data_IF_617495684392
#
_entry.id   IF_617495684392
#
_cell.length_a   1.000
_cell.length_b   1.000
_cell.length_c   1.000
_cell.angle_alpha   90.00
_cell.angle_beta   90.00
_cell.angle_gamma   90.00
#
_symmetry.space_group_name_H-M   'P 1'
#
loop_
_entity.id
_entity.type
_entity.pdbx_description
1 polymer ?
#
# COMPACT_ATOMS: atom_id res chain seq x y z
N UNK A 1 15.46 -27.36 8.20
CA UNK A 1 16.29 -28.43 8.34
C UNK A 1 14.76 -29.70 8.52
N UNK A 2 13.75 -29.77 9.30
CA UNK A 2 13.29 -30.43 10.02
C UNK A 2 12.35 -30.99 8.61
N UNK A 3 11.91 -29.70 8.23
CA UNK A 3 11.28 -30.26 6.19
C UNK A 3 11.74 -30.77 5.61
N UNK A 4 13.01 -30.63 5.24
CA UNK A 4 14.02 -31.21 4.59
C UNK A 4 14.33 -33.00 5.17
N UNK A 5 14.16 -33.40 6.26
CA UNK A 5 14.40 -34.44 6.77
C UNK A 5 13.12 -35.03 6.48
N UNK A 6 12.00 -34.79 7.17
CA UNK A 6 10.86 -35.03 6.69
C UNK A 6 10.57 -35.38 4.80
N UNK A 7 10.98 -34.93 4.16
CA UNK A 7 11.04 -35.06 2.70
C UNK A 7 12.02 -36.32 2.41
N UNK A 8 12.99 -36.11 2.96
CA UNK A 8 14.40 -37.22 2.69
C UNK A 8 13.69 -38.66 3.47
N UNK A 9 12.94 -38.84 4.52
CA UNK A 9 12.09 -39.84 4.87
C UNK A 9 11.26 -40.25 4.25
N UNK A 10 10.06 -39.42 3.66
CA UNK A 10 9.29 -40.01 3.11
C UNK A 10 9.21 -40.07 1.43
N UNK A 11 10.82 -39.82 0.75
CA UNK A 11 11.44 -39.83 -0.57
C UNK A 11 12.00 -41.43 -0.65
N UNK A 12 12.46 -41.75 0.15
CA UNK A 12 14.49 -42.25 0.49
C UNK A 12 14.45 -43.23 -0.42
N UNK A 13 13.04 -44.00 -1.19
CA UNK A 13 12.76 -44.66 -1.94
C UNK A 13 13.29 -44.35 -3.39
N UNK A 14 13.62 -43.17 -3.66
CA UNK A 14 13.89 -42.47 -5.10
C UNK A 14 15.14 -41.65 -4.78
N UNK A 15 16.54 -42.59 -5.50
CA UNK A 15 17.57 -42.50 -5.42
C UNK A 15 18.32 -40.76 -5.30
N UNK A 16 17.70 -40.08 -6.55
CA UNK A 16 17.87 -38.90 -7.44
C UNK A 16 17.09 -37.86 -6.01
N UNK A 17 16.40 -38.19 -5.71
CA UNK A 17 15.26 -37.50 -4.58
C UNK A 17 16.43 -37.43 -3.40
N UNK A 18 16.73 -38.26 -2.78
CA UNK A 18 17.48 -38.62 -1.87
C UNK A 18 18.91 -38.11 -1.96
N UNK A 19 19.94 -38.25 -2.60
CA UNK A 19 21.01 -37.54 -3.02
C UNK A 19 20.87 -36.23 -3.11
N UNK A 20 19.77 -35.51 -3.84
CA UNK A 20 19.14 -34.01 -3.80
C UNK A 20 19.09 -33.29 -2.78
N UNK A 21 18.44 -34.41 -1.89
CA UNK A 21 18.31 -33.76 -0.21
C UNK A 21 19.18 -33.49 0.68
N UNK A 22 20.04 -34.70 0.67
CA UNK A 22 21.46 -34.89 1.94
C UNK A 22 22.52 -33.66 0.88
N UNK A 23 22.62 -33.48 0.42
CA UNK A 23 23.32 -32.43 -0.54
C UNK A 23 22.38 -31.24 -0.19
N UNK A 24 21.43 -30.76 -0.03
CA UNK A 24 21.33 -29.49 0.52
C UNK A 24 21.22 -29.63 1.68
N UNK A 25 21.65 -30.06 2.64
CA UNK A 25 21.18 -30.38 3.57
C UNK A 25 22.82 -30.51 4.60
N UNK A 26 23.37 -30.97 3.32
CA UNK A 26 25.09 -30.80 3.60
C UNK A 26 25.89 -29.36 3.61
N UNK A 27 25.07 -28.93 2.16
CA UNK A 27 25.23 -26.98 1.93
C UNK A 27 24.93 -26.49 3.31
N UNK A 28 23.30 -26.74 3.54
CA UNK A 28 22.68 -25.92 4.88
C UNK A 28 23.51 -26.21 6.05
N UNK A 29 24.21 -27.65 6.50
CA UNK A 29 24.75 -27.43 7.47
C UNK A 29 25.84 -26.76 7.46
N UNK A 30 26.68 -26.93 6.40
CA UNK A 30 27.92 -25.43 5.97
C UNK A 30 28.10 -24.14 6.06
N UNK A 31 26.68 -23.81 5.80
CA UNK A 31 26.34 -22.49 5.89
C UNK A 31 25.42 -22.29 6.93
N UNK A 32 25.94 -23.70 8.16
CA UNK A 32 24.77 -22.93 9.47
C UNK A 32 25.36 -22.07 10.34
N UNK A 33 26.46 -21.54 10.56
CA UNK A 33 27.01 -20.14 11.06
C UNK A 33 26.48 -18.81 10.68
N UNK A 34 26.73 -18.81 9.47
CA UNK A 34 26.20 -17.50 8.72
C UNK A 34 24.83 -17.49 8.89
N UNK A 35 23.85 -18.45 8.42
CA UNK A 35 22.41 -18.48 8.33
C UNK A 35 21.91 -18.30 10.07
N UNK A 36 22.30 -19.30 10.39
CA UNK A 36 21.92 -18.77 12.42
C UNK A 36 22.15 -17.59 13.15
N UNK A 37 23.26 -17.04 12.80
CA UNK A 37 23.62 -15.72 12.90
C UNK A 37 23.06 -14.63 12.60
N UNK A 38 22.54 -14.62 11.04
CA UNK A 38 21.72 -14.07 10.15
C UNK A 38 19.88 -14.05 10.76
N UNK A 39 19.79 -15.25 11.11
CA UNK A 39 18.56 -15.34 11.38
C UNK A 39 18.52 -15.07 12.97
N UNK A 40 19.39 -15.22 14.03
CA UNK A 40 19.39 -14.84 15.38
C UNK A 40 19.70 -13.42 15.53
N UNK A 41 20.07 -12.62 14.80
CA UNK A 41 19.89 -11.00 14.48
C UNK A 41 19.45 -10.48 14.16
N UNK A 42 18.61 -10.97 13.09
CA UNK A 42 17.26 -10.14 12.12
C UNK A 42 16.08 -11.33 12.20
N UNK A 43 15.96 -11.51 13.03
CA UNK A 43 14.03 -12.68 13.17
C UNK A 43 13.45 -11.58 14.22
N UNK A 44 13.74 -11.12 15.06
CA UNK A 44 12.91 -10.05 15.88
C UNK A 44 12.48 -8.67 14.33
N UNK A 45 13.88 -8.60 13.70
CA UNK A 45 13.72 -7.19 12.97
C UNK A 45 12.08 -7.73 11.84
N UNK A 46 12.51 -8.79 11.42
CA UNK A 46 11.81 -9.43 9.90
C UNK A 46 10.02 -9.61 10.87
N UNK A 47 10.20 -10.06 12.27
CA UNK A 47 8.61 -10.53 12.75
C UNK A 47 7.96 -9.12 12.75
N UNK A 48 8.65 -7.70 13.01
CA UNK A 48 8.02 -6.83 13.45
C UNK A 48 7.92 -6.34 11.81
N UNK A 49 8.60 -6.24 11.02
CA UNK A 49 8.27 -5.71 9.27
C UNK A 49 7.23 -6.67 9.16
N UNK A 50 7.09 -8.20 9.30
CA UNK A 50 6.06 -8.67 8.75
C UNK A 50 4.78 -8.46 9.65
N UNK A 51 4.48 -7.77 10.80
CA UNK A 51 3.27 -7.58 12.30
C UNK A 51 3.15 -6.21 11.24
N UNK A 52 3.87 -4.80 11.07
CA UNK A 52 3.72 -4.16 10.54
C UNK A 52 2.90 -4.18 9.28
N UNK A 53 3.56 -4.86 8.26
CA UNK A 53 2.71 -4.84 7.34
C UNK A 53 1.28 -5.72 7.28
N UNK A 54 1.23 -6.95 7.73
CA UNK A 54 0.00 -7.25 8.28
C UNK A 54 -0.94 -6.21 9.07
N UNK A 55 -0.49 -5.82 9.65
CA UNK A 55 -1.41 -3.94 10.05
C UNK A 55 -1.93 -2.92 8.83
N UNK A 56 -0.90 -2.76 8.10
CA UNK A 56 -0.70 -2.13 7.19
C UNK A 56 -2.21 -2.90 6.33
N UNK A 57 -1.51 -3.67 6.07
CA UNK A 57 -2.92 -4.74 5.20
C UNK A 57 -4.02 -4.73 5.71
N UNK A 58 -4.22 -5.11 7.27
CA UNK A 58 -5.87 -4.96 7.49
C UNK A 58 -6.02 -2.94 7.85
N UNK A 59 -5.40 -2.62 8.26
CA UNK A 59 -5.93 -0.74 8.24
C UNK A 59 -6.41 -0.46 6.61
N UNK A 60 -5.51 -0.85 5.46
CA UNK A 60 -6.19 -0.49 4.16
C UNK A 60 -7.50 -1.19 3.85
N UNK A 61 -7.54 -2.39 4.47
CA UNK A 61 -8.70 -3.28 3.63
C UNK A 61 -10.02 -2.50 4.93
N UNK A 62 -9.95 -2.15 6.17
CA UNK A 62 -11.11 -1.48 7.14
C UNK A 62 -11.14 -0.02 6.16
N UNK A 63 -10.23 1.07 5.82
CA UNK A 63 -10.47 1.83 4.83
C UNK A 63 -11.92 1.55 3.65
N UNK A 64 -11.10 0.94 2.69
CA UNK A 64 -11.69 0.42 1.66
C UNK A 64 -13.40 -0.22 2.28
N UNK A 65 -13.15 -0.87 3.03
CA UNK A 65 -14.57 -1.37 3.68
C UNK A 65 -15.72 0.15 4.56
N UNK A 66 -15.13 0.86 4.97
CA UNK A 66 -15.64 1.88 5.48
C UNK A 66 -16.10 2.63 4.09
N UNK A 67 -15.08 3.27 2.95
CA UNK A 67 -15.31 3.72 1.36
C UNK A 67 -16.83 3.49 1.03
N UNK A 68 -16.52 2.08 1.01
CA UNK A 68 -17.51 1.23 0.43
C UNK A 68 -18.98 1.40 0.87
N UNK A 69 -18.92 1.73 1.97
CA UNK A 69 -20.38 1.76 3.31
C UNK A 69 -20.49 3.07 3.20
N UNK A 70 -20.11 4.03 3.15
CA UNK A 70 -20.17 5.48 2.63
C UNK A 70 -20.78 5.71 1.27
N UNK A 71 -20.19 5.36 0.41
CA UNK A 71 -21.28 4.80 -0.84
C UNK A 71 -22.34 4.45 -1.07
N UNK A 72 -22.59 3.41 -0.37
CA UNK A 72 -23.89 2.57 -0.06
C UNK A 72 -25.03 3.99 0.76
N UNK A 73 -24.56 4.62 1.94
CA UNK A 73 -25.72 4.95 1.97
C UNK A 73 -25.83 6.65 1.25
N UNK A 74 -24.52 7.11 0.71
CA UNK A 74 -25.02 8.39 -0.30
C UNK A 74 -25.67 7.89 -1.28
N UNK A 75 -25.81 7.13 -1.59
CA UNK A 75 -26.94 6.02 -2.47
C UNK A 75 -28.14 5.82 -2.34
N UNK A 76 -28.39 5.68 -1.13
CA UNK A 76 -30.06 5.62 -0.83
C UNK A 76 -30.20 7.49 -0.06
N UNK A 77 -29.46 8.12 -0.05
CA UNK A 77 -30.24 9.68 -0.06
C UNK A 77 -30.37 9.81 -1.24
N UNK A 78 -29.88 9.90 -2.28
CA UNK A 78 -30.06 10.51 -3.65
C UNK A 78 -30.82 9.74 -4.29
N UNK A 79 -31.16 8.45 -3.87
CA UNK A 79 -32.28 7.83 -4.74
C UNK A 79 -33.65 7.94 -4.27
N UNK A 80 -33.99 9.39 -3.44
CA UNK A 80 -35.48 9.65 -3.24
C UNK A 80 -35.46 10.73 -4.42
N UNK A 81 -34.46 11.53 -5.00
CA UNK A 81 -34.76 12.10 -6.17
C UNK A 81 -33.60 12.27 -7.23
N UNK A 82 -34.36 11.20 -8.28
CA UNK A 82 -33.86 11.82 -9.40
C UNK A 82 -34.38 10.24 -10.64
N UNK A 83 -35.47 10.22 -11.05
CA UNK A 83 -36.44 9.50 -11.86
C UNK A 83 -36.25 10.32 -13.11
N UNK A 84 -35.20 10.33 -14.25
CA UNK A 84 -35.46 9.83 -15.61
C UNK A 84 -34.04 9.94 -16.73
N UNK A 85 -34.29 9.23 -17.58
CA UNK A 85 -33.81 9.04 -18.67
C UNK A 85 -32.43 8.68 -18.67
N UNK A 86 -32.34 7.11 -19.96
CA UNK A 86 -31.43 7.03 -20.90
C UNK A 86 -30.24 7.32 -21.45
N UNK A 87 -29.07 6.30 -21.70
CA UNK A 87 -29.03 5.56 -22.75
C UNK A 87 -27.67 5.12 -22.58
N UNK A 88 -27.05 3.71 -22.96
CA UNK A 88 -25.87 3.70 -23.11
C UNK A 88 -26.24 3.81 -24.51
N UNK A 89 -25.25 4.44 -25.37
CA UNK A 89 -23.85 2.79 -25.92
C UNK A 89 -22.73 2.74 -25.90
N UNK A 90 -21.87 1.45 -25.80
CA UNK A 90 -20.72 1.37 -26.11
C UNK A 90 -19.77 2.10 -26.71
N UNK A 91 -18.72 2.89 -27.12
CA UNK A 91 -17.60 3.16 -28.03
C UNK A 91 -16.59 2.60 -27.48
N UNK A 92 -15.69 1.68 -27.96
CA UNK A 92 -14.55 1.37 -28.42
C UNK A 92 -13.98 2.31 -28.71
N UNK A 93 -12.62 2.82 -27.65
CA UNK A 93 -11.87 3.70 -27.48
C UNK A 93 -11.06 3.61 -28.27
N UNK A 94 -10.70 4.60 -29.73
CA UNK A 94 -9.62 4.70 -30.65
C UNK A 94 -8.30 4.94 -30.13
N UNK A 95 -7.28 4.70 -29.68
CA UNK A 95 -6.17 5.17 -28.89
C UNK A 95 -5.33 6.22 -29.76
N UNK A 96 -5.62 6.32 -31.27
CA UNK A 96 -5.29 7.49 -32.14
C UNK A 96 -5.09 8.84 -31.61
N UNK A 97 -6.40 9.29 -30.81
CA UNK A 97 -6.87 10.57 -31.17
C UNK A 97 -6.66 11.39 -29.15
N UNK A 98 -6.05 10.26 -28.42
CA UNK A 98 -5.65 11.24 -27.23
C UNK A 98 -4.52 12.06 -26.84
N UNK A 99 -4.23 12.29 -28.09
CA UNK A 99 -2.76 13.04 -28.37
C UNK A 99 -2.96 14.63 -27.81
N UNK A 100 -4.38 15.30 -28.02
CA UNK A 100 -4.63 16.04 -27.52
C UNK A 100 -5.49 16.65 -26.34
N UNK A 101 -5.84 15.61 -25.24
CA UNK A 101 -7.14 15.49 -24.45
C UNK A 101 -6.40 16.27 -22.77
N UNK A 102 -6.02 17.89 -23.27
CA UNK A 102 -6.27 18.59 -21.65
C UNK A 102 -6.59 18.13 -20.83
N UNK A 103 -6.43 17.15 -20.05
CA UNK A 103 -6.83 16.81 -18.83
C UNK A 103 -7.02 18.24 -17.99
N UNK A 104 -8.17 18.82 -17.33
CA UNK A 104 -8.41 19.64 -16.58
C UNK A 104 -8.84 19.02 -15.01
N UNK A 105 -7.65 18.75 -13.97
CA UNK A 105 -7.85 18.32 -12.97
C UNK A 105 -7.86 19.47 -12.09
N UNK A 106 -7.83 20.62 -12.45
CA UNK A 106 -7.60 22.05 -11.41
C UNK A 106 -6.38 21.97 -11.09
N UNK A 107 -5.48 21.10 -11.14
CA UNK A 107 -4.37 21.28 -10.39
C UNK A 107 -2.63 22.19 -11.53
N UNK A 108 -2.83 23.45 -11.37
CA UNK A 108 -1.48 23.83 -11.90
C UNK A 108 -0.26 24.14 -11.56
N UNK A 109 0.49 23.29 -11.98
CA UNK A 109 1.80 23.00 -11.82
C UNK A 109 2.29 24.07 -11.67
N UNK A 110 3.33 24.68 -10.67
CA UNK A 110 4.48 25.90 -11.06
C UNK A 110 5.05 25.88 -12.13
N UNK A 111 5.32 26.29 -12.96
CA UNK A 111 6.34 27.31 -14.57
C UNK A 111 5.45 26.25 -15.16
N UNK A 112 4.65 25.88 -15.54
CA UNK A 112 3.65 25.02 -16.53
C UNK A 112 2.42 25.85 -16.59
N UNK A 113 2.41 25.74 -17.90
CA UNK A 113 0.98 26.07 -18.56
C UNK A 113 -0.01 25.13 -18.84
N UNK A 114 0.24 23.80 -18.39
CA UNK A 114 -0.45 22.70 -18.15
C UNK A 114 -0.88 21.80 -17.19
N UNK A 115 -1.79 21.24 -16.54
CA UNK A 115 -2.09 20.87 -15.60
C UNK A 115 -1.65 19.48 -15.20
N UNK A 116 -1.82 19.26 -13.61
CA UNK A 116 -0.85 18.20 -13.29
C UNK A 116 -0.87 16.68 -14.09
N UNK A 117 -2.64 16.68 -14.22
CA UNK A 117 -2.53 15.30 -15.23
C UNK A 117 -2.42 15.41 -16.48
N UNK A 118 -2.76 16.44 -17.37
CA UNK A 118 -1.78 16.60 -18.37
C UNK A 118 -0.71 16.65 -18.71
N UNK A 119 0.35 16.51 -17.89
CA UNK A 119 1.97 16.54 -17.56
C UNK A 119 1.95 14.89 -17.45
N UNK A 120 1.35 14.09 -16.45
CA UNK A 120 1.39 12.85 -16.39
C UNK A 120 1.03 12.04 -17.25
N UNK A 121 -0.10 12.25 -17.80
CA UNK A 121 -0.88 12.07 -18.93
C UNK A 121 -0.25 11.84 -20.36
N UNK A 122 0.49 12.70 -20.48
CA UNK A 122 1.25 13.35 -21.79
C UNK A 122 2.62 12.59 -22.09
N UNK A 123 3.42 12.07 -20.33
CA UNK A 123 4.67 11.80 -20.20
C UNK A 123 4.32 10.32 -20.38
N UNK A 124 3.43 9.45 -19.86
CA UNK A 124 2.74 8.43 -20.04
C UNK A 124 2.67 7.97 -21.57
N UNK A 125 1.65 8.88 -22.09
CA UNK A 125 2.17 8.45 -23.75
C UNK A 125 2.97 8.10 -24.44
N UNK A 126 4.23 9.14 -24.22
CA UNK A 126 5.47 8.83 -25.11
C UNK A 126 6.25 7.74 -24.54
N UNK A 127 6.00 7.11 -23.02
CA UNK A 127 6.56 6.01 -23.06
C UNK A 127 5.67 5.28 -23.52
N UNK A 128 4.25 4.60 -23.81
CA UNK A 128 3.67 3.95 -24.67
C UNK A 128 4.33 4.18 -26.07
N UNK A 129 3.95 4.89 -26.93
CA UNK A 129 4.71 5.35 -28.21
C UNK A 129 5.81 4.88 -28.38
N UNK A 130 7.07 4.34 -27.43
CA UNK A 130 8.22 4.17 -27.23
C UNK A 130 7.74 2.54 -27.23
N UNK A 131 6.84 1.93 -26.28
CA UNK A 131 6.99 0.97 -26.55
C UNK A 131 6.17 -0.25 -27.45
N UNK A 132 5.41 0.88 -28.13
CA UNK A 132 4.59 0.22 -29.56
C UNK A 132 5.50 0.21 -30.39
N UNK A 133 6.60 1.08 -30.71
CA UNK A 133 7.42 0.79 -31.57
C UNK A 133 8.69 -0.39 -31.10
N UNK A 134 9.05 0.13 -29.75
CA UNK A 134 10.50 -1.35 -29.10
C UNK A 134 9.85 -1.49 -27.70
N UNK A 135 9.14 -3.05 -27.52
CA UNK A 135 8.84 -3.39 -26.19
C UNK A 135 9.83 -3.50 -25.12
N UNK A 136 10.84 -4.07 -26.08
CA UNK A 136 12.01 -4.34 -24.64
C UNK A 136 12.90 -2.98 -24.37
N UNK A 137 12.55 -1.72 -25.47
CA UNK A 137 13.23 -0.76 -24.75
C UNK A 137 13.33 -0.05 -23.72
N UNK A 138 12.07 -0.21 -22.75
CA UNK A 138 11.63 0.35 -21.80
C UNK A 138 12.23 -0.34 -20.65
N UNK A 139 12.78 0.48 -20.00
CA UNK A 139 13.12 0.34 -18.43
C UNK A 139 12.24 0.53 -17.56
N UNK A 140 11.98 -0.13 -16.22
CA UNK A 140 11.39 -0.54 -15.38
C UNK A 140 10.33 0.79 -14.66
N UNK A 141 11.46 1.67 -14.86
CA UNK A 141 11.03 3.15 -14.57
C UNK A 141 10.10 3.71 -15.48
N UNK A 142 10.36 3.30 -16.87
CA UNK A 142 9.17 3.98 -17.71
C UNK A 142 8.09 3.31 -17.63
N UNK A 143 7.69 1.67 -17.55
CA UNK A 143 7.27 1.09 -17.39
C UNK A 143 6.23 1.47 -16.33
N UNK A 144 6.68 1.76 -14.93
CA UNK A 144 6.21 2.73 -13.91
C UNK A 144 5.37 3.61 -14.37
N UNK A 145 5.96 4.75 -15.05
CA UNK A 145 5.48 6.14 -15.23
C UNK A 145 4.50 6.00 -16.37
N UNK A 146 4.33 4.96 -17.39
CA UNK A 146 3.59 4.76 -18.39
C UNK A 146 2.11 4.31 -17.70
N UNK A 147 2.43 3.20 -16.57
CA UNK A 147 0.96 2.55 -16.71
C UNK A 147 0.53 3.07 -15.00
N UNK A 148 0.96 3.99 -14.72
CA UNK A 148 0.52 5.13 -13.36
C UNK A 148 -0.37 6.15 -14.20
N UNK A 149 0.30 6.76 -14.97
CA UNK A 149 -0.07 7.75 -15.65
C UNK A 149 -1.09 7.64 -16.92
N UNK A 150 -1.17 6.25 -17.79
CA UNK A 150 -2.08 5.83 -18.50
C UNK A 150 -3.38 4.95 -17.18
N UNK A 151 -3.12 5.31 -16.05
CA UNK A 151 -4.49 5.38 -15.21
C UNK A 151 -4.46 5.99 -14.63
N UNK A 152 -4.26 7.37 -14.98
CA UNK A 152 -3.98 9.02 -13.92
C UNK A 152 -4.04 9.00 -12.48
N UNK A 153 -2.74 7.90 -12.48
CA UNK A 153 -2.64 7.65 -10.57
C UNK A 153 -1.81 8.25 -10.57
N UNK A 154 -1.44 9.00 -9.41
CA UNK A 154 -0.61 9.60 -8.67
C UNK A 154 0.06 9.37 -7.54
N UNK A 155 1.13 8.72 -7.33
CA UNK A 155 2.02 7.98 -6.22
C UNK A 155 3.20 8.88 -5.69
N UNK A 156 2.49 10.02 -4.70
CA UNK A 156 2.97 10.11 -4.14
C UNK A 156 3.92 9.70 -2.72
N UNK A 157 3.48 8.52 -2.53
CA UNK A 157 4.30 7.60 -1.54
C UNK A 157 5.81 6.78 -2.03
N UNK A 158 6.35 7.03 -3.64
CA UNK A 158 7.20 6.50 -3.95
C UNK A 158 8.21 8.11 -4.12
N UNK A 159 9.12 8.13 -2.96
CA UNK A 159 9.91 9.12 -3.47
C UNK A 159 10.99 9.12 -4.19
N UNK A 160 11.43 7.56 -4.92
CA UNK A 160 12.68 7.18 -5.45
C UNK A 160 12.66 8.14 -6.58
N UNK A 161 14.05 8.69 -7.00
CA UNK A 161 14.13 9.39 -8.35
C UNK A 161 13.92 8.50 -9.32
N UNK A 162 13.69 6.90 -9.00
CA UNK A 162 12.99 6.33 -10.37
C UNK A 162 11.36 6.07 -10.12
N UNK A 163 10.99 7.09 -9.80
CA UNK A 163 9.09 6.98 -10.04
C UNK A 163 8.84 8.61 -10.94
N UNK A 164 7.43 8.55 -10.49
CA UNK A 164 6.66 9.61 -11.17
C UNK A 164 7.13 10.79 -10.54
N UNK A 165 8.38 10.76 -9.65
CA UNK A 165 8.70 12.42 -9.27
C UNK A 165 9.60 13.03 -9.91
N UNK A 166 10.16 11.92 -11.05
CA UNK A 166 11.41 12.56 -11.97
C UNK A 166 10.85 13.00 -13.77
N UNK A 167 9.79 13.11 -13.61
CA UNK A 167 8.52 14.00 -14.35
C UNK A 167 8.53 15.41 -14.44
N UNK A 168 8.79 15.85 -12.77
CA UNK A 168 8.74 16.83 -12.39
C UNK A 168 10.10 17.55 -11.59
N UNK A 169 10.34 18.93 -11.79
CA UNK A 169 11.37 19.81 -11.19
C UNK A 169 11.09 19.49 -9.82
N UNK A 170 11.96 19.43 -9.34
CA UNK A 170 12.26 19.73 -7.72
C UNK A 170 10.85 20.65 -6.92
N UNK A 171 11.04 21.98 -7.60
CA UNK A 171 10.20 23.08 -6.88
C UNK A 171 8.94 22.32 -7.30
N UNK A 172 8.25 22.02 -8.77
CA UNK A 172 7.04 20.97 -8.79
C UNK A 172 6.66 20.22 -8.15
N UNK A 173 7.48 19.18 -7.84
CA UNK A 173 7.22 17.85 -7.35
C UNK A 173 7.39 18.71 -5.36
N UNK A 174 8.01 19.60 -5.32
CA UNK A 174 7.59 20.22 -3.56
C UNK A 174 6.29 20.41 -4.06
N UNK A 175 6.03 21.28 -4.50
CA UNK A 175 4.48 21.87 -4.67
C UNK A 175 3.39 20.82 -4.79
N UNK A 176 3.66 19.97 -5.57
CA UNK A 176 2.67 18.81 -5.69
C UNK A 176 2.82 18.33 -4.42
N UNK A 177 3.63 17.78 -3.59
CA UNK A 177 3.31 17.10 -2.32
C UNK A 177 2.65 18.12 -1.16
N UNK A 178 3.21 19.25 -1.16
CA UNK A 178 2.12 20.15 -0.31
C UNK A 178 1.26 20.40 -0.58
N UNK A 179 0.41 20.55 -2.36
CA UNK A 179 -0.56 20.67 -2.23
C UNK A 179 -1.66 19.66 -1.77
N UNK A 180 -0.83 18.20 -1.85
CA UNK A 180 -1.94 17.32 -1.32
C UNK A 180 -1.53 16.49 -0.10
N UNK A 181 -0.79 17.00 0.62
CA UNK A 181 -0.48 17.18 1.97
C UNK A 181 -1.45 18.21 2.91
N UNK A 182 -1.73 19.20 2.27
CA UNK A 182 -2.81 19.86 3.11
C UNK A 182 -4.67 19.61 2.15
N UNK A 183 -4.77 18.94 1.42
CA UNK A 183 -5.86 18.28 0.51
C UNK A 183 -6.20 17.01 1.68
N UNK A 184 -5.32 15.87 1.67
CA UNK A 184 -5.17 15.07 2.37
C UNK A 184 -5.00 14.66 3.76
N UNK A 185 -4.86 16.13 4.17
CA UNK A 185 -4.30 15.75 5.56
C UNK A 185 -6.06 15.61 6.50
N UNK A 186 -5.72 14.65 7.32
CA UNK A 186 -6.56 13.73 7.86
C UNK A 186 -6.81 15.04 9.12
N UNK A 187 -7.93 14.99 9.66
CA UNK A 187 -7.77 16.28 10.39
C UNK A 187 -7.59 15.76 11.79
N UNK A 188 -6.43 15.98 12.87
CA UNK A 188 -6.30 15.77 14.01
C UNK A 188 -7.52 15.84 14.85
N UNK A 189 -8.52 14.48 14.83
CA UNK A 189 -8.99 14.53 16.12
C UNK A 189 -7.87 14.78 17.97
N UNK A 190 -8.71 15.60 18.47
CA UNK A 190 -8.16 15.99 19.99
C UNK A 190 -8.41 14.85 20.29
N UNK A 191 -7.33 13.71 20.44
CA UNK A 191 -7.68 12.22 21.27
C UNK A 191 -8.32 12.69 22.51
N UNK A 192 -9.36 12.21 23.76
CA UNK A 192 -9.37 12.74 25.23
C UNK A 192 -8.11 12.05 25.78
N UNK A 193 -7.96 12.62 26.78
CA UNK A 193 -6.66 12.27 27.61
C UNK A 193 -7.03 11.40 28.25
N UNK A 194 -7.76 10.49 27.75
CA UNK A 194 -8.14 8.81 28.06
C UNK A 194 -7.01 7.65 27.45
N UNK A 195 -7.12 8.29 26.04
CA UNK A 195 -6.03 7.67 25.22
C UNK A 195 -4.90 7.66 24.89
N UNK A 196 -3.92 8.65 25.13
CA UNK A 196 -2.88 8.61 25.74
C UNK A 196 -2.49 8.12 26.31
N UNK A 197 -2.86 8.21 27.57
CA UNK A 197 -2.76 7.63 29.06
C UNK A 197 -2.80 6.17 28.86
N UNK A 198 -3.86 5.56 28.04
CA UNK A 198 -4.02 3.93 27.47
C UNK A 198 -2.88 3.12 26.56
N UNK A 199 -2.47 4.28 25.91
CA UNK A 199 -1.29 4.19 24.98
C UNK A 199 -0.18 3.71 25.90
N UNK A 200 0.11 4.47 26.69
CA UNK A 200 1.40 4.48 28.06
C UNK A 200 0.99 3.20 28.56
N UNK A 201 -0.16 2.83 29.28
CA UNK A 201 -0.46 1.74 29.79
C UNK A 201 0.09 0.96 29.57
N UNK A 202 -0.24 0.80 28.28
CA UNK A 202 -0.11 -0.75 27.34
C UNK A 202 0.97 -1.13 26.81
N UNK A 203 2.12 0.06 26.29
CA UNK A 203 3.65 0.35 26.46
C UNK A 203 4.39 0.02 27.68
N UNK A 204 3.63 0.54 28.95
CA UNK A 204 4.45 -0.01 30.13
C UNK A 204 4.42 -1.79 30.67
N UNK A 205 3.40 -2.14 30.39
CA UNK A 205 2.87 -3.37 30.43
C UNK A 205 3.81 -4.06 29.59
N UNK A 206 3.94 -3.84 28.21
CA UNK A 206 4.48 -4.79 27.20
C UNK A 206 6.02 -4.54 27.23
N UNK A 207 6.20 -3.17 27.90
CA UNK A 207 7.79 -2.91 27.97
C UNK A 207 8.28 -3.60 29.14
N UNK A 208 8.00 -3.80 30.62
CA UNK A 208 8.40 -4.26 31.73
C UNK A 208 8.26 -5.75 31.82
N UNK A 209 7.06 -6.23 31.19
CA UNK A 209 7.00 -7.80 31.35
C UNK A 209 6.32 -8.40 29.81
N UNK A 210 6.63 -7.91 28.77
CA UNK A 210 6.40 -8.36 27.44
C UNK A 210 5.11 -9.44 27.74
N UNK A 211 4.30 -9.39 28.44
CA UNK A 211 2.91 -10.19 28.45
C UNK A 211 2.00 -9.19 27.40
N UNK A 212 1.80 -9.67 26.82
CA UNK A 212 0.64 -9.57 25.53
C UNK A 212 -0.64 -9.57 25.71
N UNK A 213 -1.09 -10.46 26.56
CA UNK A 213 -2.20 -11.12 26.93
C UNK A 213 -2.79 -10.35 27.92
N UNK A 214 -2.04 -9.76 28.61
CA UNK A 214 -2.34 -8.99 29.46
C UNK A 214 -2.66 -7.02 28.99
N UNK A 215 -1.68 -6.78 28.39
CA UNK A 215 -2.32 -5.76 27.15
C UNK A 215 -3.73 -5.92 26.82
N UNK A 216 -3.40 -7.44 25.93
CA UNK A 216 -5.06 -7.05 24.95
C UNK A 216 -6.33 -7.11 26.08
N UNK A 217 -5.78 -7.78 27.15
CA UNK A 217 -7.42 -7.64 28.31
C UNK A 217 -6.98 -6.67 28.67
N UNK A 218 -6.67 -5.77 29.13
CA UNK A 218 -6.75 -4.49 29.37
C UNK A 218 -7.58 -3.55 28.60
N UNK A 219 -6.93 -3.43 27.17
CA UNK A 219 -7.90 -2.67 25.95
C UNK A 219 -9.00 -3.06 25.47
N UNK A 220 -9.66 -4.75 25.93
CA UNK A 220 -10.80 -5.02 26.02
C UNK A 220 -11.87 -4.75 26.99
N UNK A 221 -11.37 -4.69 28.34
CA UNK A 221 -12.28 -4.10 29.46
C UNK A 221 -12.73 -2.77 29.02
N UNK A 222 -10.99 -1.84 28.53
CA UNK A 222 -11.19 -0.39 28.24
C UNK A 222 -12.64 -0.53 26.99
N UNK A 223 -12.92 -1.16 26.01
CA UNK A 223 -13.16 -1.26 24.86
C UNK A 223 -14.94 -1.64 25.51
N UNK A 224 -15.32 -2.55 26.57
CA UNK A 224 -16.20 -3.14 27.15
C UNK A 224 -16.91 -1.70 28.10
N UNK A 225 -15.95 -0.70 28.84
CA UNK A 225 -16.67 0.67 29.79
C UNK A 225 -16.99 1.51 28.62
N UNK A 226 -16.23 1.53 27.58
CA UNK A 226 -16.78 2.59 26.90
C UNK A 226 -17.72 2.55 25.80
N UNK A 227 -17.94 0.93 25.52
CA UNK A 227 -19.25 0.46 25.10
C UNK A 227 -20.70 0.62 25.68
N UNK A 228 -20.25 0.60 27.04
CA UNK A 228 -21.38 0.83 28.20
C UNK A 228 -21.66 2.19 28.87
N UNK A 229 -20.88 3.37 27.89
CA UNK A 229 -21.11 4.40 27.94
C UNK A 229 -21.57 5.19 26.95
N UNK A 230 -22.68 5.75 26.77
CA UNK A 230 -23.30 6.73 25.79
C UNK A 230 -22.73 7.57 25.34
N UNK A 231 -21.35 7.52 25.64
CA UNK A 231 -20.34 9.06 24.78
C UNK A 231 -19.98 8.45 23.84
N UNK A 232 -20.61 8.20 23.43
CA UNK A 232 -19.99 8.11 21.80
C UNK A 232 -21.61 8.39 20.92
N UNK A 233 -22.45 8.79 21.41
CA UNK A 233 -23.66 9.41 20.33
C UNK A 233 -23.75 10.88 20.44
N UNK A 234 -22.42 11.30 20.13
CA UNK A 234 -22.49 12.83 19.73
C UNK A 234 -21.00 13.28 18.25
#
# INVERSE_FOLDING_TARGET
>A
MRDLELVQVALIHLPEVKNKTATMMSLLKKKSPIISTFWEKHSSSLKMISLDHKLYVRKTQALLEEEAMEKVTHKRKQASFSSSSSSKPSRKRDVATQVEQIEHDGINVPDSDISLATIMKREAIKCHETFVSNPDDLTQRKRKIMSAGLSSILDLTDKSFGSQRSIFTAKQWDYVNAYFDKRLAIKNHVLDDEIPNTIRIVQNILNLSADYECAIEYVDKLKQKYSKSDKLKA
#
